data_IF_617689408250
#
_entry.id   IF_617689408250
#
_cell.length_a   1.000
_cell.length_b   1.000
_cell.length_c   1.000
_cell.angle_alpha   90.00
_cell.angle_beta   90.00
_cell.angle_gamma   90.00
#
_symmetry.space_group_name_H-M   'P 1'
#
loop_
_entity.id
_entity.type
_entity.pdbx_description
1 polymer ?
#
# COMPACT_ATOMS: atom_id res chain seq x y z
N UNK A 1 -17.12 12.86 -5.89
CA UNK A 1 -18.04 11.09 -5.84
C UNK A 1 -18.02 10.20 -6.56
N UNK A 2 -17.00 9.64 -7.55
CA UNK A 2 -17.54 8.75 -8.25
C UNK A 2 -17.41 7.10 -7.91
N UNK A 3 -18.29 7.25 -7.23
CA UNK A 3 -18.68 5.44 -6.99
C UNK A 3 -19.67 5.62 -7.64
N UNK A 4 -19.39 5.00 -9.37
CA UNK A 4 -20.53 5.18 -10.13
C UNK A 4 -21.99 3.88 -9.44
N UNK A 5 -23.23 4.48 -8.86
CA UNK A 5 -23.93 2.91 -8.67
C UNK A 5 -24.48 2.67 -9.63
N UNK A 6 -24.24 3.21 -11.02
CA UNK A 6 -24.99 2.33 -12.47
C UNK A 6 -24.92 0.70 -12.56
N UNK A 7 -23.88 -0.07 -11.66
CA UNK A 7 -23.68 -1.37 -11.76
C UNK A 7 -24.45 -2.31 -10.53
N UNK A 8 -24.64 -1.56 -9.76
CA UNK A 8 -25.81 -2.01 -8.17
C UNK A 8 -24.52 -2.89 -7.58
N UNK A 9 -23.61 -2.98 -7.58
CA UNK A 9 -22.51 -3.78 -6.94
C UNK A 9 -21.73 -3.11 -5.99
N UNK A 10 -21.61 -2.85 -4.58
CA UNK A 10 -20.62 -2.14 -3.65
C UNK A 10 -19.50 -2.68 -3.78
N UNK A 11 -18.02 -2.03 -4.58
CA UNK A 11 -17.25 -2.36 -5.29
C UNK A 11 -16.93 -1.45 -4.38
N UNK A 12 -14.94 -1.77 -3.79
CA UNK A 12 -14.23 -0.96 -3.25
C UNK A 12 -13.12 -0.62 -4.00
N UNK A 13 -13.03 0.35 -4.56
CA UNK A 13 -11.86 1.28 -5.27
C UNK A 13 -10.56 1.56 -4.42
N UNK A 14 -9.56 0.42 -4.14
CA UNK A 14 -8.12 0.80 -3.88
C UNK A 14 -7.49 1.26 -4.45
N UNK A 15 -6.91 3.02 -4.50
CA UNK A 15 -6.57 3.89 -5.49
C UNK A 15 -5.05 3.63 -5.22
N UNK A 16 -4.27 3.26 -5.84
CA UNK A 16 -2.99 2.46 -5.42
C UNK A 16 -2.38 4.05 -6.43
N UNK A 17 -0.89 4.25 -5.12
CA UNK A 17 -0.20 5.74 -5.61
C UNK A 17 1.43 5.13 -5.59
N UNK A 18 1.96 5.25 -6.22
CA UNK A 18 3.39 4.71 -7.16
C UNK A 18 4.22 5.28 -6.73
N UNK A 19 4.17 6.45 -6.15
CA UNK A 19 5.26 7.60 -5.96
C UNK A 19 6.67 7.08 -4.90
N UNK A 20 6.51 5.91 -4.00
CA UNK A 20 7.32 5.77 -3.01
C UNK A 20 8.29 4.43 -3.64
N UNK A 21 7.61 4.11 -5.34
CA UNK A 21 8.42 3.30 -5.62
C UNK A 21 9.62 3.54 -6.61
N UNK A 22 10.72 3.12 -6.84
CA UNK A 22 11.83 3.24 -7.77
C UNK A 22 11.49 4.05 -9.32
N UNK A 23 10.16 3.61 -9.84
CA UNK A 23 9.32 3.88 -11.04
C UNK A 23 8.98 4.96 -10.93
N UNK A 24 8.08 5.46 -9.60
CA UNK A 24 7.37 6.41 -9.71
C UNK A 24 8.32 7.99 -9.92
N UNK A 25 9.40 7.58 -10.24
CA UNK A 25 9.99 9.28 -10.75
C UNK A 25 9.79 10.24 -9.77
N UNK A 26 9.37 10.19 -8.60
CA UNK A 26 9.63 11.39 -7.91
C UNK A 26 11.19 11.46 -6.95
N UNK A 27 11.89 12.28 -6.73
CA UNK A 27 12.95 12.74 -5.65
C UNK A 27 12.50 12.28 -4.16
N UNK A 28 12.74 11.87 -3.44
CA UNK A 28 13.03 10.60 -2.31
C UNK A 28 12.14 11.91 -1.02
N UNK A 29 12.74 13.65 -1.31
CA UNK A 29 12.31 14.22 -0.32
C UNK A 29 10.75 14.84 -0.83
N UNK A 30 10.36 14.82 -1.72
CA UNK A 30 9.09 15.34 -2.68
C UNK A 30 7.92 13.74 -2.13
N UNK A 31 8.19 12.79 -2.08
CA UNK A 31 7.23 11.87 -2.71
C UNK A 31 6.34 11.60 -1.33
N UNK A 32 6.48 12.09 -0.02
CA UNK A 32 5.48 12.16 1.03
C UNK A 32 4.56 13.32 0.39
N UNK A 33 4.55 14.66 0.26
CA UNK A 33 3.89 15.65 -0.57
C UNK A 33 3.21 15.23 -1.35
N UNK A 34 3.92 14.82 -2.72
CA UNK A 34 3.15 13.90 -3.67
C UNK A 34 1.98 12.93 -3.35
N UNK A 35 2.11 12.09 -2.82
CA UNK A 35 1.73 11.38 -2.31
C UNK A 35 0.16 11.77 -1.39
N UNK A 36 0.22 12.68 -0.22
CA UNK A 36 -0.77 12.92 0.44
C UNK A 36 -1.37 14.40 -0.76
N UNK A 37 -0.46 14.32 -1.95
CA UNK A 37 -1.49 15.17 -3.09
C UNK A 37 -2.35 14.25 -3.72
N UNK A 38 -1.93 13.16 -4.10
CA UNK A 38 -2.44 12.19 -4.81
C UNK A 38 -3.76 11.88 -3.88
N UNK A 39 -3.23 11.24 -3.04
CA UNK A 39 -4.16 10.57 -2.25
C UNK A 39 -5.40 11.69 -1.57
N UNK A 40 -5.36 12.57 -1.72
CA UNK A 40 -6.56 13.71 -1.55
C UNK A 40 -7.62 13.66 -2.50
N UNK A 41 -7.06 13.67 -3.68
CA UNK A 41 -7.36 13.95 -5.30
C UNK A 41 -7.98 12.74 -5.57
N UNK A 42 -7.74 11.65 -5.38
CA UNK A 42 -8.24 10.42 -5.30
C UNK A 42 -9.36 9.56 -4.82
N UNK A 43 -9.48 10.55 -3.27
CA UNK A 43 -10.44 10.57 -2.17
C UNK A 43 -11.43 11.79 -2.76
N UNK A 44 -11.25 12.72 -3.79
CA UNK A 44 -12.06 13.04 -4.15
C UNK A 44 -13.21 12.83 -5.20
N UNK A 45 -12.28 12.64 -5.81
CA UNK A 45 -12.92 11.36 -7.51
C UNK A 45 -13.33 9.85 -6.62
N UNK A 46 -13.76 9.65 -5.49
CA UNK A 46 -14.17 8.10 -5.06
C UNK A 46 -13.34 7.20 -4.39
N UNK A 47 -12.55 7.55 -4.56
CA UNK A 47 -11.74 5.77 -4.04
C UNK A 47 -12.14 5.79 -2.48
N UNK A 48 -12.36 4.53 -2.02
CA UNK A 48 -12.63 4.04 -1.17
C UNK A 48 -11.81 3.69 0.27
N UNK A 49 -10.46 2.96 0.02
CA UNK A 49 -9.11 3.06 0.60
C UNK A 49 -8.31 3.40 -0.79
N UNK A 50 -7.17 4.31 0.19
CA UNK A 50 -6.09 4.34 -0.59
C UNK A 50 -4.70 3.76 -0.74
N UNK A 51 -3.93 3.49 -1.12
CA UNK A 51 -2.73 2.70 -1.02
C UNK A 51 -1.30 3.09 -1.78
N UNK A 52 -0.64 3.67 -0.85
CA UNK A 52 0.85 4.20 -1.09
C UNK A 52 1.73 3.00 -1.11
N UNK A 53 1.99 2.27 -2.15
CA UNK A 53 3.14 1.09 -2.10
C UNK A 53 4.23 1.40 -1.81
N UNK A 54 4.79 0.61 -0.97
CA UNK A 54 6.13 0.76 -0.99
C UNK A 54 6.85 1.35 -0.43
N UNK A 55 6.09 2.50 1.04
CA UNK A 55 6.53 3.30 2.02
C UNK A 55 7.13 1.52 2.79
N UNK A 56 8.17 2.79 3.34
CA UNK A 56 9.07 1.93 4.39
C UNK A 56 9.63 2.58 5.37
N UNK A 57 9.40 3.61 5.73
CA UNK A 57 9.60 4.44 6.91
C UNK A 57 8.41 4.90 7.63
N UNK A 58 8.73 4.92 8.93
CA UNK A 58 7.57 4.72 9.76
C UNK A 58 6.86 5.86 10.26
N UNK A 59 7.94 7.19 9.92
CA UNK A 59 7.42 7.98 10.15
C UNK A 59 6.16 8.78 8.64
N UNK A 60 7.21 8.49 7.92
CA UNK A 60 6.16 8.86 6.29
C UNK A 60 4.54 7.67 6.38
N UNK A 61 4.96 6.69 6.79
CA UNK A 61 3.24 5.94 7.02
C UNK A 61 2.31 6.39 7.89
N UNK A 62 2.90 6.71 9.04
CA UNK A 62 2.02 7.54 9.97
C UNK A 62 1.64 8.92 9.27
N UNK A 63 2.47 9.84 8.63
CA UNK A 63 1.95 11.18 8.36
C UNK A 63 0.88 10.84 7.01
N UNK A 64 1.07 9.82 6.52
CA UNK A 64 0.43 9.33 5.32
C UNK A 64 -1.27 8.94 5.90
N UNK A 65 -1.25 8.31 7.40
CA UNK A 65 -2.58 7.65 8.08
C UNK A 65 -3.24 8.93 8.50
N UNK A 66 -2.52 9.78 8.76
CA UNK A 66 -2.76 10.93 9.58
C UNK A 66 -3.54 11.79 8.78
N UNK A 67 -2.36 12.09 7.24
CA UNK A 67 -3.25 13.37 6.60
C UNK A 67 -4.34 12.71 5.69
N UNK A 68 -4.60 11.72 5.65
CA UNK A 68 -5.52 11.02 3.98
C UNK A 68 -6.46 11.03 5.08
N UNK A 69 -7.63 11.92 4.24
CA UNK A 69 -9.04 10.97 5.01
C UNK A 69 -9.46 9.73 4.88
N UNK A 70 -9.44 8.93 5.03
CA UNK A 70 -9.85 7.05 5.16
C UNK A 70 -9.20 6.52 5.28
N UNK A 71 -9.46 4.90 4.99
CA UNK A 71 -8.44 3.81 5.09
C UNK A 71 -7.67 4.13 4.18
N UNK A 72 -6.35 3.60 5.18
CA UNK A 72 -5.26 3.27 4.11
C UNK A 72 -4.72 2.00 4.35
N UNK A 73 -4.09 1.53 2.72
CA UNK A 73 -3.51 0.33 2.31
C UNK A 73 -2.15 0.23 2.67
N UNK A 74 -1.24 -0.63 3.91
CA UNK A 74 0.19 -1.05 3.71
C UNK A 74 0.95 -2.08 3.54
N UNK A 75 1.69 -2.18 3.58
CA UNK A 75 3.10 -3.15 3.52
C UNK A 75 3.46 -3.50 5.20
N UNK A 76 3.69 -5.20 5.45
CA UNK A 76 5.05 -5.17 6.05
C UNK A 76 6.10 -5.13 5.80
N UNK A 77 6.96 -4.75 6.34
CA UNK A 77 8.68 -4.32 6.42
C UNK A 77 9.51 -4.02 7.48
N UNK A 78 10.29 -4.11 7.08
CA UNK A 78 11.65 -3.78 8.38
C UNK A 78 11.43 -2.52 8.97
N UNK A 79 10.82 -3.11 10.71
CA UNK A 79 10.42 -1.83 11.12
C UNK A 79 8.92 -1.80 10.90
N UNK A 80 7.94 -2.34 10.13
CA UNK A 80 6.67 -2.75 9.71
C UNK A 80 5.84 -3.48 9.73
N UNK A 81 6.02 -4.10 11.15
CA UNK A 81 5.18 -5.38 11.23
C UNK A 81 4.00 -5.36 11.39
N UNK A 82 3.19 -6.58 11.43
CA UNK A 82 1.82 -6.10 11.60
C UNK A 82 1.14 -5.33 12.73
N UNK A 83 1.79 -5.73 13.98
CA UNK A 83 0.65 -4.88 15.32
C UNK A 83 1.80 -3.47 14.90
N UNK A 84 2.84 -3.18 14.61
CA UNK A 84 3.41 -1.81 14.33
C UNK A 84 2.41 -1.23 13.01
N UNK A 85 1.34 -1.47 12.04
CA UNK A 85 1.09 -1.39 10.96
C UNK A 85 -0.65 -1.53 11.71
N UNK A 86 -0.88 -1.88 12.81
CA UNK A 86 -2.10 -1.60 13.35
C UNK A 86 -1.96 -0.49 14.52
N UNK A 87 -1.09 -0.22 15.07
CA UNK A 87 -0.72 0.99 16.08
C UNK A 87 -0.46 1.79 14.92
N UNK A 88 0.08 2.43 13.81
CA UNK A 88 -0.21 3.50 13.23
C UNK A 88 -1.50 3.88 12.56
N UNK A 89 -2.81 2.69 12.87
CA UNK A 89 -4.17 3.26 11.93
C UNK A 89 -3.95 2.41 10.87
N UNK A 90 -3.16 1.78 9.81
CA UNK A 90 -3.43 1.14 8.76
C UNK A 90 -4.49 0.04 8.74
N UNK A 91 -5.70 0.36 7.73
CA UNK A 91 -7.10 -0.64 7.81
C UNK A 91 -7.03 -1.88 7.12
N UNK A 92 -5.91 -1.55 6.20
CA UNK A 92 -5.44 -3.38 4.87
C UNK A 92 -4.29 -3.30 5.09
N UNK A 93 -3.64 -4.62 5.28
CA UNK A 93 -2.70 -5.23 4.79
C UNK A 93 -2.33 -5.93 3.72
N UNK A 94 -1.88 -5.64 2.73
CA UNK A 94 -1.49 -6.43 1.35
C UNK A 94 -0.15 -6.92 1.45
N UNK A 95 0.36 -8.28 1.15
CA UNK A 95 1.52 -8.74 0.71
C UNK A 95 1.79 -9.03 -0.48
N UNK A 96 1.15 -8.83 -1.45
CA UNK A 96 1.72 -8.68 -3.01
C UNK A 96 2.55 -10.06 -3.34
N UNK A 97 3.19 -10.00 -4.08
CA UNK A 97 4.04 -11.45 -4.38
C UNK A 97 4.63 -12.25 -3.04
N UNK A 98 4.61 -11.49 -2.30
CA UNK A 98 6.33 -12.02 -1.17
C UNK A 98 5.81 -13.22 -0.41
N UNK A 99 4.63 -13.79 -0.64
CA UNK A 99 3.94 -15.18 -0.11
C UNK A 99 4.38 -16.10 -0.97
N UNK A 100 3.76 -15.52 -1.98
CA UNK A 100 4.20 -17.03 -3.57
C UNK A 100 5.46 -16.84 -3.88
N UNK A 101 6.46 -16.05 -3.61
CA UNK A 101 7.85 -16.40 -3.68
C UNK A 101 8.81 -16.76 -2.92
N UNK A 102 8.17 -16.76 -1.68
CA UNK A 102 8.55 -17.37 -0.31
C UNK A 102 8.44 -19.01 -0.64
N UNK A 103 7.10 -19.58 -1.00
CA UNK A 103 7.23 -20.29 -1.34
C UNK A 103 7.56 -21.07 -2.52
N UNK A 104 8.21 -20.47 -3.36
CA UNK A 104 8.47 -20.53 -4.69
C UNK A 104 10.30 -20.76 -4.12
N UNK A 105 10.64 -20.29 -3.42
CA UNK A 105 12.33 -20.29 -3.19
C UNK A 105 12.44 -21.46 -2.05
N UNK A 106 11.42 -21.81 -1.22
CA UNK A 106 11.29 -23.07 -0.57
C UNK A 106 11.40 -24.31 -1.69
N UNK A 107 10.26 -24.37 -2.13
CA UNK A 107 10.34 -25.00 -3.17
C UNK A 107 11.76 -25.50 -3.85
N UNK A 108 12.32 -24.60 -4.30
CA UNK A 108 13.50 -24.75 -4.99
C UNK A 108 14.53 -25.15 -4.69
N UNK A 109 14.61 -24.99 -3.31
CA UNK A 109 15.77 -25.50 -2.14
C UNK A 109 15.44 -26.54 -2.02
N UNK A 110 13.58 -27.13 -1.52
CA UNK A 110 13.57 -28.62 -1.67
C UNK A 110 14.00 -29.95 -2.89
N UNK A 111 13.37 -29.08 -3.71
CA UNK A 111 14.22 -29.81 -5.57
C UNK A 111 15.82 -29.92 -5.17
N UNK A 112 16.43 -28.29 -5.12
CA UNK A 112 18.06 -28.91 -5.27
C UNK A 112 18.61 -29.92 -4.55
N UNK A 113 17.84 -30.31 -3.02
CA UNK A 113 18.53 -30.99 -2.43
C UNK A 113 18.27 -32.63 -2.85
N UNK A 114 16.95 -32.68 -4.33
CA UNK A 114 16.99 -34.21 -5.01
C UNK A 114 18.06 -34.61 -5.59
N UNK A 115 19.17 -33.91 -5.75
CA UNK A 115 20.47 -34.10 -7.13
C UNK A 115 21.39 -33.72 -6.20
#
# INVERSE_FOLDING_TARGET
MCHRPDAGVPIVVNARIDTFLPTGGIPAPERLAETVGRGRLYRDAGADCVYPIGVRDRHDLATLVEELPGPVNGNTGEGLDLATLRELGVARVSYGPRIYRAALAELRSAVQALV
#
